data_IF_308970499825
#
_entry.id   IF_308970499825
#
_cell.length_a   1.000
_cell.length_b   1.000
_cell.length_c   1.000
_cell.angle_alpha   90.00
_cell.angle_beta   90.00
_cell.angle_gamma   90.00
#
_symmetry.space_group_name_H-M   'P 1'
#
loop_
_entity.id
_entity.type
_entity.pdbx_description
1 polymer ?
#
# COMPACT_ATOMS: atom_id res chain seq x y z
N UNK A 1 -9.94 -23.68 -21.80
CA UNK A 1 -10.44 -23.17 -20.98
C UNK A 1 -10.07 -21.65 -21.07
N UNK A 2 -11.28 -20.85 -21.32
CA UNK A 2 -10.98 -19.40 -20.80
C UNK A 2 -11.17 -18.98 -19.54
N UNK A 3 -10.08 -18.38 -19.00
CA UNK A 3 -10.03 -18.18 -17.73
C UNK A 3 -10.08 -16.79 -17.52
N UNK A 4 -11.86 -15.96 -17.32
CA UNK A 4 -12.15 -14.52 -17.42
C UNK A 4 -11.30 -14.19 -16.01
N UNK A 5 -10.70 -12.87 -16.33
CA UNK A 5 -9.77 -12.49 -15.70
C UNK A 5 -10.68 -11.14 -14.46
N UNK A 6 -10.29 -10.26 -13.77
CA UNK A 6 -11.36 -9.26 -13.17
C UNK A 6 -10.37 -7.77 -13.11
N UNK A 7 -11.09 -6.88 -13.58
CA UNK A 7 -10.48 -5.47 -13.43
C UNK A 7 -10.90 -4.72 -12.07
N UNK A 8 -10.40 -4.30 -10.98
CA UNK A 8 -11.13 -3.60 -10.00
C UNK A 8 -10.78 -2.34 -10.28
N UNK A 9 -11.64 -1.52 -11.39
CA UNK A 9 -11.42 -0.73 -12.08
C UNK A 9 -11.47 0.66 -11.76
N UNK A 10 -12.22 0.52 -10.28
CA UNK A 10 -11.92 1.87 -9.30
C UNK A 10 -12.16 1.03 -7.89
N UNK A 11 -11.28 1.66 -6.74
CA UNK A 11 -11.69 1.96 -5.71
C UNK A 11 -10.96 2.78 -4.57
N UNK A 12 -11.54 3.13 -3.68
CA UNK A 12 -10.80 4.30 -2.74
C UNK A 12 -12.27 4.28 -1.18
N UNK A 13 -11.14 4.59 -0.09
CA UNK A 13 -12.21 4.90 1.05
C UNK A 13 -13.06 6.04 0.72
N UNK A 14 -13.80 5.72 0.84
CA UNK A 14 -14.65 7.45 0.78
C UNK A 14 -15.55 7.21 1.81
N UNK A 15 -16.66 8.99 1.97
CA UNK A 15 -17.31 9.32 3.20
C UNK A 15 -16.21 9.44 4.23
N UNK A 16 -17.07 9.40 5.68
CA UNK A 16 -16.57 10.06 6.95
C UNK A 16 -15.41 9.45 7.41
N UNK A 17 -14.53 8.13 6.50
CA UNK A 17 -13.46 7.29 7.35
C UNK A 17 -12.02 8.20 6.60
N UNK A 18 -12.71 8.81 5.28
CA UNK A 18 -12.00 9.14 4.32
C UNK A 18 -11.09 10.62 4.36
N UNK A 19 -11.69 11.18 5.13
CA UNK A 19 -11.11 12.57 5.18
C UNK A 19 -11.15 13.04 4.37
N UNK A 20 -9.88 13.79 3.86
CA UNK A 20 -9.80 14.55 2.65
C UNK A 20 -8.54 13.56 2.09
N UNK A 21 -8.10 12.33 2.66
CA UNK A 21 -7.05 11.48 2.14
C UNK A 21 -6.36 11.59 3.74
N UNK A 22 -6.70 10.67 4.76
CA UNK A 22 -6.40 10.00 5.56
C UNK A 22 -5.44 8.72 5.69
N UNK A 23 -4.75 9.01 6.80
CA UNK A 23 -3.95 7.51 6.49
C UNK A 23 -4.81 6.51 7.07
N UNK A 24 -6.24 6.58 7.85
CA UNK A 24 -7.40 5.66 7.93
C UNK A 24 -7.63 5.11 6.49
N UNK A 25 -7.74 5.89 5.61
CA UNK A 25 -8.02 5.40 3.78
C UNK A 25 -7.12 4.61 3.65
N UNK A 26 -5.97 5.06 3.74
CA UNK A 26 -4.92 4.62 3.24
C UNK A 26 -4.01 3.25 3.89
N UNK A 27 -4.57 2.44 4.74
CA UNK A 27 -4.20 1.52 5.61
C UNK A 27 -5.46 0.81 5.28
N UNK A 28 -6.47 0.74 5.01
CA UNK A 28 -7.82 0.09 4.39
C UNK A 28 -7.53 -0.31 3.00
N UNK A 29 -7.18 0.69 1.99
CA UNK A 29 -7.18 0.49 1.08
C UNK A 29 -5.64 -0.57 0.71
N UNK A 30 -4.01 -0.04 1.40
CA UNK A 30 -3.69 -1.12 1.54
C UNK A 30 -4.00 -2.71 2.18
N UNK A 31 -4.84 -3.17 2.91
CA UNK A 31 -5.17 -4.32 3.23
C UNK A 31 -5.70 -4.64 2.51
N UNK A 32 -6.74 -3.83 1.59
CA UNK A 32 -7.61 -4.30 0.06
C UNK A 32 -6.64 -4.82 -0.62
N UNK A 33 -5.52 -4.17 -1.18
CA UNK A 33 -4.62 -4.66 -2.16
C UNK A 33 -3.60 -5.24 -1.58
N UNK A 34 -3.02 -6.10 -0.53
CA UNK A 34 -2.78 -7.12 0.01
C UNK A 34 -3.62 -8.44 -0.21
N UNK A 35 -5.30 -7.92 -0.46
CA UNK A 35 -6.12 -8.70 -0.64
C UNK A 35 -5.86 -9.11 -2.29
N UNK A 36 -6.01 -8.73 -3.37
CA UNK A 36 -5.96 -8.57 -4.25
C UNK A 36 -4.52 -9.22 -4.81
N UNK A 37 -3.26 -8.78 -4.37
CA UNK A 37 -2.15 -9.58 -4.72
C UNK A 37 -1.95 -10.68 -4.64
N UNK A 38 -2.59 -11.14 -2.94
CA UNK A 38 -2.69 -12.84 -2.81
C UNK A 38 -4.18 -13.38 -3.74
N UNK A 39 -4.88 -12.76 -4.61
CA UNK A 39 -5.90 -13.27 -5.38
C UNK A 39 -5.46 -12.71 -7.00
N UNK A 40 -4.57 -12.73 -7.31
CA UNK A 40 -3.53 -11.87 -8.63
C UNK A 40 -3.33 -13.19 -9.69
N UNK A 41 -4.06 -14.67 -9.24
CA UNK A 41 -4.69 -15.98 -10.06
C UNK A 41 -5.98 -15.24 -10.60
N UNK A 42 -6.86 -14.46 -10.33
CA UNK A 42 -8.09 -13.90 -10.88
C UNK A 42 -8.24 -12.78 -11.28
N UNK A 43 -7.50 -11.82 -10.39
CA UNK A 43 -7.19 -9.99 -10.64
C UNK A 43 -6.51 -9.69 -10.91
N UNK A 44 -6.00 -9.20 -12.55
CA UNK A 44 -5.22 -8.59 -13.24
C UNK A 44 -5.01 -7.33 -12.86
N UNK A 45 -5.60 -6.57 -12.98
CA UNK A 45 -5.92 -5.07 -12.70
C UNK A 45 -6.26 -4.21 -11.11
N UNK A 46 -5.89 -3.26 -10.98
CA UNK A 46 -6.62 -2.30 -9.95
C UNK A 46 -6.46 -1.00 -10.40
N UNK A 47 -6.98 0.31 -10.31
CA UNK A 47 -6.88 1.10 -10.06
C UNK A 47 -7.42 2.18 -9.16
N UNK A 48 -6.86 2.81 -8.21
CA UNK A 48 -7.32 3.94 -7.76
C UNK A 48 -8.05 5.03 -8.15
N UNK A 49 -9.41 5.45 -7.63
CA UNK A 49 -9.83 6.81 -8.33
C UNK A 49 -10.76 7.55 -7.44
N UNK A 50 -10.27 8.76 -7.61
CA UNK A 50 -9.54 9.38 -8.75
C UNK A 50 -8.49 9.71 -8.08
N UNK A 51 -7.96 9.82 -9.27
CA UNK A 51 -6.27 10.43 -9.47
C UNK A 51 -5.79 12.03 -8.49
N UNK A 52 -6.70 12.59 -9.35
CA UNK A 52 -6.60 13.81 -9.44
C UNK A 52 -7.76 15.21 -9.25
N UNK A 53 -7.36 15.96 -8.43
CA UNK A 53 -8.70 16.74 -8.12
C UNK A 53 -7.82 18.41 -7.96
N UNK A 54 -8.40 19.50 -8.60
CA UNK A 54 -8.41 20.73 -8.14
C UNK A 54 -9.18 21.32 -7.01
N UNK A 55 -8.39 21.73 -5.87
CA UNK A 55 -8.79 21.65 -4.24
C UNK A 55 -10.02 23.45 -4.40
N UNK A 56 -9.85 24.18 -5.62
CA UNK A 56 -10.33 24.87 -5.84
C UNK A 56 -11.93 24.43 -6.54
N UNK A 57 -12.43 23.03 -6.82
CA UNK A 57 -13.22 22.53 -7.46
C UNK A 57 -13.59 21.16 -6.95
N UNK A 58 -13.55 20.93 -6.00
CA UNK A 58 -13.76 19.44 -5.15
C UNK A 58 -14.78 18.76 -5.54
N UNK A 59 -15.42 17.90 -6.74
CA UNK A 59 -16.85 17.27 -6.35
C UNK A 59 -16.62 15.97 -5.97
N UNK A 60 -15.69 15.32 -5.97
CA UNK A 60 -15.48 13.86 -5.33
C UNK A 60 -14.07 13.94 -4.34
N UNK A 61 -14.28 13.07 -3.59
CA UNK A 61 -13.74 13.36 -2.09
C UNK A 61 -13.31 11.69 -1.45
N UNK A 62 -12.06 11.36 -1.03
CA UNK A 62 -10.45 11.89 -1.79
C UNK A 62 -10.41 11.30 -3.02
N UNK A 63 -8.61 11.97 -3.92
CA UNK A 63 -8.19 11.69 -4.70
C UNK A 63 -6.67 11.43 -4.39
N UNK A 64 -6.10 10.90 -4.65
CA UNK A 64 -4.77 11.19 -4.69
C UNK A 64 -3.73 11.33 -4.83
N UNK A 65 -4.13 12.79 -5.31
CA UNK A 65 -3.13 14.39 -5.81
C UNK A 65 -3.98 15.12 -5.84
N UNK A 66 -3.64 16.19 -5.13
CA UNK A 66 -4.60 17.16 -4.97
C UNK A 66 -3.66 18.29 -5.21
N UNK A 67 -4.14 19.31 -6.07
CA UNK A 67 -3.60 20.46 -6.84
C UNK A 67 -4.29 21.83 -6.77
N UNK A 68 -3.37 23.00 -7.11
CA UNK A 68 -4.40 24.31 -7.57
C UNK A 68 -3.51 24.66 -8.30
N UNK A 69 -3.31 25.84 -8.77
CA UNK A 69 -2.69 26.94 -10.14
C UNK A 69 -1.20 26.56 -9.71
N UNK A 70 -0.68 26.55 -8.28
CA UNK A 70 0.68 26.51 -8.58
C UNK A 70 2.03 25.27 -7.36
N UNK A 71 0.89 24.77 -7.16
CA UNK A 71 1.43 23.87 -5.98
C UNK A 71 -0.04 22.16 -5.85
N UNK A 72 0.85 21.25 -5.30
CA UNK A 72 0.30 19.99 -5.63
C UNK A 72 0.94 19.14 -4.08
N UNK A 73 0.39 18.45 -3.75
CA UNK A 73 0.07 17.00 -2.85
C UNK A 73 -0.38 16.01 -3.08
N UNK A 74 0.76 14.61 -2.54
CA UNK A 74 0.19 13.45 -2.69
C UNK A 74 -0.55 13.01 -1.08
N UNK A 75 -2.12 12.94 -1.37
CA UNK A 75 -2.34 12.17 -0.01
C UNK A 75 -1.51 10.74 0.67
N UNK A 76 -2.31 10.23 1.45
CA UNK A 76 -1.80 9.16 2.22
C UNK A 76 -2.04 8.37 1.20
N UNK A 77 -3.07 7.69 0.86
CA UNK A 77 -3.07 6.58 -0.09
C UNK A 77 -2.65 7.19 -1.56
N UNK A 78 -2.24 8.22 -2.04
CA UNK A 78 -0.93 8.64 -3.13
C UNK A 78 0.50 7.67 -2.67
N UNK A 79 0.99 8.05 -1.41
CA UNK A 79 1.78 7.59 -1.09
C UNK A 79 2.25 6.47 -0.79
N UNK A 80 0.88 5.66 -0.18
CA UNK A 80 0.59 3.87 0.04
C UNK A 80 0.70 3.63 -1.75
N UNK A 81 0.17 3.63 -2.25
CA UNK A 81 -0.29 3.54 -3.97
C UNK A 81 1.46 2.99 -4.54
N UNK A 82 2.24 4.02 -4.27
CA UNK A 82 4.03 4.13 -4.42
C UNK A 82 4.43 2.85 -4.10
N UNK A 83 4.17 1.94 -2.73
CA UNK A 83 4.28 1.02 -2.36
C UNK A 83 3.98 -0.11 -2.99
N UNK A 84 3.08 0.12 -4.03
CA UNK A 84 2.29 -1.37 -4.53
C UNK A 84 2.47 -1.60 -5.95
N UNK A 85 4.07 -0.37 -6.06
CA UNK A 85 3.99 -0.58 -8.12
C UNK A 85 4.87 -1.09 -8.46
N UNK A 86 5.78 -2.08 -7.37
CA UNK A 86 6.63 -3.62 -7.74
C UNK A 86 5.80 -5.01 -7.87
N UNK A 87 4.09 -4.39 -7.24
CA UNK A 87 3.09 -5.59 -7.47
C UNK A 87 2.99 -5.94 -9.28
N UNK A 88 3.46 -5.26 -10.35
CA UNK A 88 3.27 -5.65 -11.72
C UNK A 88 4.20 -6.54 -12.56
N UNK A 89 3.87 -7.33 -12.33
CA UNK A 89 4.40 -8.36 -13.01
C UNK A 89 5.52 -9.31 -11.88
N UNK A 90 4.76 -9.15 -10.93
CA UNK A 90 4.91 -9.93 -10.00
C UNK A 90 4.94 -11.03 -9.50
N UNK A 91 5.50 -12.09 -8.48
CA UNK A 91 4.48 -13.76 -8.29
C UNK A 91 4.52 -13.67 -6.92
N UNK A 92 3.37 -14.09 -6.36
CA UNK A 92 2.62 -13.92 -5.08
C UNK A 92 3.04 -15.42 -4.44
N UNK A 93 3.86 -15.12 -3.05
CA UNK A 93 4.26 -16.09 -2.23
C UNK A 93 3.34 -16.28 -1.07
N UNK A 94 2.78 -17.40 -1.01
CA UNK A 94 2.25 -17.96 0.48
C UNK A 94 2.64 -17.17 1.49
N UNK A 95 2.35 -16.77 2.01
CA UNK A 95 3.00 -15.99 3.84
C UNK A 95 2.37 -16.39 5.05
N UNK A 96 2.88 -16.57 6.11
CA UNK A 96 2.18 -17.11 7.08
C UNK A 96 2.82 -16.00 8.17
N UNK A 97 2.16 -15.30 8.87
CA UNK A 97 2.22 -14.50 9.94
C UNK A 97 1.88 -15.08 11.35
N UNK A 98 3.06 -15.09 12.27
CA UNK A 98 2.58 -15.87 13.34
C UNK A 98 2.57 -14.49 14.36
N UNK A 99 1.75 -14.08 15.01
CA UNK A 99 1.01 -12.84 15.72
C UNK A 99 0.17 -13.48 16.79
N UNK A 100 0.07 -13.16 18.05
CA UNK A 100 -1.77 -12.66 18.65
C UNK A 100 -2.77 -11.45 17.91
N UNK A 101 -1.96 -11.01 17.09
CA UNK A 101 -3.11 -9.67 16.41
C UNK A 101 -3.00 -9.64 15.33
N UNK A 102 -2.79 -11.69 15.04
CA UNK A 102 -3.01 -11.82 12.91
C UNK A 102 -4.69 -10.91 13.33
N UNK A 103 -5.91 -10.94 13.55
CA UNK A 103 -6.68 -10.17 12.96
C UNK A 103 -6.88 -8.71 12.61
N UNK A 104 -5.85 -8.57 13.15
CA UNK A 104 -5.34 -6.59 12.83
C UNK A 104 -4.55 -6.85 11.77
N UNK A 105 -3.86 -7.41 11.34
CA UNK A 105 -3.14 -7.64 10.56
C UNK A 105 -3.48 -8.39 9.09
N UNK A 106 -3.13 -7.34 7.62
CA UNK A 106 -3.14 -7.82 6.17
C UNK A 106 -1.30 -7.60 6.13
N UNK A 107 -1.59 -8.91 4.85
CA UNK A 107 -0.22 -8.80 4.34
C UNK A 107 0.07 -9.88 3.10
N UNK A 108 0.87 -9.74 2.18
CA UNK A 108 1.05 -10.59 1.13
C UNK A 108 3.26 -10.63 1.40
N UNK A 109 3.11 -11.74 0.19
CA UNK A 109 4.43 -11.48 0.36
C UNK A 109 5.14 -11.59 -2.08
N UNK A 110 5.62 -10.88 -2.15
CA UNK A 110 5.76 -11.24 -3.67
C UNK A 110 7.38 -11.24 -4.10
N UNK A 111 7.68 -11.97 -5.09
CA UNK A 111 9.37 -11.63 -5.75
C UNK A 111 8.68 -10.67 -7.07
N UNK A 112 9.57 -9.50 -7.15
CA UNK A 112 9.50 -9.01 -8.24
C UNK A 112 10.98 -8.73 -8.89
N UNK A 113 10.93 -8.68 -10.20
CA UNK A 113 12.71 -8.79 -10.83
C UNK A 113 12.33 -6.94 -11.06
N UNK A 114 13.89 -6.33 -10.79
CA UNK A 114 14.38 -5.08 -11.10
C UNK A 114 15.69 -5.47 -11.69
N UNK A 115 16.34 -4.64 -13.08
CA UNK A 115 17.50 -4.81 -13.38
C UNK A 115 18.57 -5.71 -13.75
N UNK A 116 17.67 -6.96 -13.45
CA UNK A 116 17.95 -8.37 -13.28
C UNK A 116 18.42 -8.83 -12.32
N UNK A 117 18.10 -8.50 -11.29
CA UNK A 117 17.87 -8.26 -9.62
C UNK A 117 16.46 -9.22 -9.19
N UNK A 118 16.04 -10.44 -8.21
CA UNK A 118 15.29 -10.77 -7.72
C UNK A 118 15.50 -10.14 -6.76
N UNK A 119 14.02 -9.71 -6.33
CA UNK A 119 13.72 -8.84 -4.48
C UNK A 119 12.41 -9.35 -4.08
N UNK A 120 12.66 -10.24 -2.96
CA UNK A 120 11.47 -10.48 -2.00
C UNK A 120 10.80 -9.09 -1.13
N UNK A 121 9.76 -8.90 -1.49
CA UNK A 121 8.94 -7.66 -0.84
C UNK A 121 8.06 -7.90 0.01
N UNK A 122 7.97 -8.09 1.16
CA UNK A 122 6.94 -8.70 2.29
C UNK A 122 5.90 -6.99 2.71
N UNK A 123 4.43 -6.95 1.98
CA UNK A 123 4.15 -5.91 2.43
C UNK A 123 3.09 -6.95 3.80
N UNK A 124 3.21 -5.46 4.78
CA UNK A 124 2.61 -5.65 6.22
C UNK A 124 1.77 -4.40 6.31
N UNK A 125 0.04 -4.46 6.74
CA UNK A 125 -0.72 -3.29 7.14
C UNK A 125 -1.35 -4.01 8.99
N UNK A 126 -0.92 -2.87 9.51
CA UNK A 126 -1.25 -2.88 10.75
C UNK A 126 -2.46 -1.98 11.06
N UNK A 127 -3.29 -2.32 10.88
CA UNK A 127 -4.91 -1.53 11.05
C UNK A 127 -5.60 -1.86 12.68
N UNK A 128 -4.42 -2.09 13.57
CA UNK A 128 -4.71 -2.37 15.08
C UNK A 128 -4.12 -1.10 15.51
N UNK A 129 -4.46 -0.86 16.74
CA UNK A 129 -4.06 0.22 18.06
C UNK A 129 -2.58 -0.04 18.64
N UNK A 130 -2.10 -0.95 18.44
CA UNK A 130 -0.45 -1.71 19.05
C UNK A 130 0.24 -1.85 18.33
N UNK A 131 1.71 -1.33 18.41
CA UNK A 131 3.06 -2.23 17.67
C UNK A 131 3.01 -3.57 17.94
N UNK A 132 3.27 -4.23 16.83
CA UNK A 132 3.23 -5.52 16.60
C UNK A 132 4.38 -5.95 16.27
N UNK A 133 5.26 -7.29 17.24
CA UNK A 133 6.43 -8.27 17.37
C UNK A 133 6.19 -8.90 15.51
N UNK A 134 6.41 -9.51 14.13
CA UNK A 134 5.86 -9.92 13.22
C UNK A 134 7.16 -11.08 13.37
N UNK A 135 6.83 -12.17 13.25
CA UNK A 135 7.60 -13.21 12.56
C UNK A 135 6.97 -13.74 11.08
N UNK A 136 7.73 -13.64 10.56
CA UNK A 136 7.72 -13.72 8.99
C UNK A 136 7.83 -14.96 8.07
N UNK A 137 7.05 -16.33 7.67
CA UNK A 137 7.92 -16.93 7.05
C UNK A 137 7.00 -17.04 5.29
N UNK A 138 8.00 -17.02 4.78
CA UNK A 138 6.97 -17.34 3.15
C UNK A 138 8.00 -18.62 2.69
N UNK A 139 6.95 -19.01 1.53
CA UNK A 139 6.99 -20.94 0.90
C UNK A 139 7.24 -20.20 -0.44
N UNK A 140 7.67 -21.40 -1.32
CA UNK A 140 7.83 -21.02 -2.97
C UNK A 140 9.02 -20.42 -3.78
N UNK A 141 9.59 -19.81 -2.77
CA UNK A 141 10.64 -19.01 -3.30
C UNK A 141 11.61 -19.72 -4.00
N UNK A 142 11.76 -19.05 -5.62
CA UNK A 142 13.30 -20.24 -6.10
C UNK A 142 14.68 -20.40 -5.72
N UNK A 143 14.75 -19.12 -4.66
CA UNK A 143 16.17 -18.95 -3.73
C UNK A 143 15.86 -18.08 -2.68
N UNK A 144 17.15 -18.56 -1.76
CA UNK A 144 17.42 -17.72 -0.39
C UNK A 144 17.58 -16.75 -0.50
N UNK A 145 16.62 -15.98 0.55
CA UNK A 145 16.84 -14.48 0.71
C UNK A 145 18.09 -13.97 1.22
N UNK A 146 18.91 -13.09 0.72
CA UNK A 146 20.37 -12.19 1.30
C UNK A 146 19.48 -11.27 1.73
N UNK A 147 19.36 -11.34 3.04
CA UNK A 147 18.98 -10.60 3.95
C UNK A 147 19.66 -9.10 4.48
N UNK A 148 21.04 -9.33 4.13
CA UNK A 148 22.07 -8.06 3.86
C UNK A 148 21.40 -6.90 2.88
N UNK A 149 21.68 -5.84 3.70
CA UNK A 149 21.04 -4.91 2.95
C UNK A 149 19.34 -4.46 2.65
N UNK A 150 18.73 -5.14 3.47
CA UNK A 150 17.57 -5.63 3.41
C UNK A 150 16.75 -3.45 4.03
N UNK A 151 16.11 -3.30 3.16
CA UNK A 151 15.23 -2.03 3.58
C UNK A 151 13.54 -2.23 4.21
N UNK A 152 13.55 -1.31 5.04
CA UNK A 152 12.07 -1.09 5.45
C UNK A 152 11.45 -0.15 5.60
N UNK A 153 10.20 0.18 4.60
CA UNK A 153 9.81 1.48 4.55
C UNK A 153 8.73 1.32 5.13
N UNK A 154 8.33 2.65 5.90
CA UNK A 154 7.29 2.94 6.75
C UNK A 154 6.16 4.15 6.58
N UNK A 155 5.34 3.90 6.48
CA UNK A 155 3.81 4.83 6.05
C UNK A 155 3.39 4.84 6.97
N UNK A 156 3.30 6.08 8.19
CA UNK A 156 2.70 5.83 9.70
C UNK A 156 2.50 7.54 9.94
N UNK A 157 1.49 7.57 11.00
CA UNK A 157 1.78 9.62 11.57
C UNK A 157 0.78 8.77 13.02
N UNK A 158 0.99 9.61 13.99
CA UNK A 158 0.76 9.84 15.43
C UNK A 158 -1.27 9.90 15.53
N UNK A 159 -1.56 10.41 14.86
CA UNK A 159 -3.21 10.05 14.04
C UNK A 159 -3.62 9.65 13.03
N UNK A 160 -4.25 8.51 12.90
CA UNK A 160 -4.91 7.67 12.22
C UNK A 160 -6.23 8.62 11.00
N UNK A 161 -6.13 9.57 11.80
CA UNK A 161 -6.99 10.65 10.75
C UNK A 161 -5.29 11.97 9.83
N UNK A 162 -4.57 11.52 10.19
CA UNK A 162 -4.00 12.38 9.99
C UNK A 162 -3.90 12.72 8.27
N UNK A 163 -3.42 13.84 7.65
CA UNK A 163 -3.68 14.02 6.33
C UNK A 163 -2.36 15.36 5.81
N UNK A 164 -2.68 15.02 4.00
CA UNK A 164 -1.65 16.09 3.77
C UNK A 164 -2.28 17.26 3.41
N UNK A 165 -1.70 18.55 3.62
CA UNK A 165 -2.37 19.67 2.86
C UNK A 165 -1.61 20.83 2.28
N UNK A 166 -1.92 21.34 2.24
CA UNK A 166 -0.70 22.28 1.14
C UNK A 166 0.35 23.27 2.08
N UNK A 167 -0.28 22.95 3.52
CA UNK A 167 0.50 23.66 4.69
C UNK A 167 1.04 22.94 5.29
N UNK A 168 1.22 21.72 5.11
CA UNK A 168 1.97 20.19 5.36
C UNK A 168 1.79 19.08 4.09
N UNK A 169 2.58 19.47 3.01
CA UNK A 169 2.25 18.79 2.34
C UNK A 169 3.26 17.01 2.12
N UNK A 170 3.68 17.03 3.34
CA UNK A 170 4.41 15.70 3.47
C UNK A 170 4.36 15.56 5.24
N UNK A 171 3.28 15.59 5.69
CA UNK A 171 2.99 15.09 6.84
C UNK A 171 3.05 13.72 6.92
N UNK A 172 2.26 12.94 6.33
CA UNK A 172 2.51 11.58 6.35
C UNK A 172 2.69 11.18 4.70
N UNK A 173 3.94 10.68 4.84
CA UNK A 173 4.37 10.30 3.42
C UNK A 173 5.67 8.51 4.35
N UNK A 174 5.97 7.68 3.41
CA UNK A 174 6.72 6.72 3.86
C UNK A 174 8.28 7.08 4.53
N UNK A 175 8.74 6.64 5.17
CA UNK A 175 10.27 6.63 5.38
C UNK A 175 10.97 5.65 5.31
N UNK A 176 12.36 5.24 4.67
CA UNK A 176 13.11 4.22 4.70
C UNK A 176 14.16 4.40 5.80
N UNK A 177 14.18 2.71 6.17
CA UNK A 177 14.95 2.17 6.72
C UNK A 177 15.77 1.52 6.38
N UNK A 178 17.52 1.52 6.71
CA UNK A 178 18.39 0.47 6.33
C UNK A 178 18.78 -0.60 7.49
N UNK A 179 18.37 -1.79 7.43
CA UNK A 179 19.25 -2.69 8.41
C UNK A 179 20.86 -2.75 7.95
N UNK A 180 21.68 -2.71 8.98
CA UNK A 180 23.13 -2.88 8.39
C UNK A 180 23.01 -4.02 8.50
#
# INVERSE_FOLDING_TARGET
MIRVQAFVSEYAVWRSDAGKGSLLAALAEAAFLTGLERNSDIVQMASYAPLFVNTNDRKWNPDAIVFNTWQHYGTPSYWMQTLFRESSGATVHPLTINSRYSGSLAASAITWQDAGNSFLRVKIVNFGSHAVRVRISTAGLEASVNALGSTVTVLTSGNVMDENSFSHPKKVIYKIFSYA
#
